data_IF_925234270794
#
_entry.id   IF_925234270794
#
_cell.length_a   1.000
_cell.length_b   1.000
_cell.length_c   1.000
_cell.angle_alpha   90.00
_cell.angle_beta   90.00
_cell.angle_gamma   90.00
#
_symmetry.space_group_name_H-M   'P 1'
#
loop_
_entity.id
_entity.type
_entity.pdbx_description
1 polymer ?
#
# COMPACT_ATOMS: atom_id res chain seq x y z
N UNK A 1 -8.52 -26.88 46.91
CA UNK A 1 -7.86 -28.11 45.88
C UNK A 1 -8.91 -27.56 44.53
N UNK A 2 -8.04 -27.70 43.34
CA UNK A 2 -8.76 -27.12 41.76
C UNK A 2 -8.98 -25.79 41.41
N UNK A 3 -7.95 -24.85 40.85
CA UNK A 3 -6.99 -25.11 39.18
C UNK A 3 -7.74 -24.83 38.64
N UNK A 4 -6.65 -23.91 37.59
CA UNK A 4 -7.23 -23.27 36.28
C UNK A 4 -8.49 -22.23 35.65
N UNK A 5 -8.21 -21.36 34.56
CA UNK A 5 -7.21 -21.27 33.96
C UNK A 5 -7.21 -19.83 33.65
N UNK A 6 -5.30 -19.77 33.71
CA UNK A 6 -4.99 -18.05 33.04
C UNK A 6 -5.34 -18.83 31.19
N UNK A 7 -6.45 -17.22 31.18
CA UNK A 7 -6.87 -17.12 29.66
C UNK A 7 -5.18 -16.50 29.40
N UNK A 8 -4.83 -17.69 28.60
CA UNK A 8 -3.29 -16.96 27.59
C UNK A 8 -3.92 -16.15 26.87
N UNK A 9 -3.88 -14.63 26.69
CA UNK A 9 -4.12 -13.69 26.05
C UNK A 9 -2.85 -14.01 25.07
N UNK A 10 -3.17 -14.87 24.17
CA UNK A 10 -2.35 -14.62 22.82
C UNK A 10 -1.48 -13.33 22.64
N UNK A 11 0.00 -13.18 22.34
CA UNK A 11 0.49 -12.52 22.12
C UNK A 11 0.56 -11.99 20.68
N UNK A 12 0.67 -10.77 20.62
CA UNK A 12 -0.01 -10.36 19.23
C UNK A 12 1.13 -10.67 18.35
N UNK A 13 0.91 -11.19 17.35
CA UNK A 13 2.22 -11.60 16.71
C UNK A 13 2.37 -10.84 15.87
N UNK A 14 3.93 -9.55 16.01
CA UNK A 14 4.01 -8.66 15.87
C UNK A 14 4.07 -8.91 13.89
N UNK A 15 4.15 -9.81 12.89
CA UNK A 15 3.96 -9.77 11.44
C UNK A 15 2.43 -9.38 11.21
N UNK A 16 1.05 -9.46 12.29
CA UNK A 16 0.09 -9.45 12.13
C UNK A 16 -0.56 -7.91 12.31
N UNK A 17 0.34 -6.94 11.32
CA UNK A 17 -0.17 -5.31 10.73
C UNK A 17 -1.44 -5.83 11.01
N UNK A 18 -2.14 -4.56 11.09
CA UNK A 18 -3.53 -4.12 11.70
C UNK A 18 -3.77 -5.03 10.29
N UNK A 19 -5.08 -5.85 10.32
CA UNK A 19 -5.92 -6.73 9.49
C UNK A 19 -6.83 -6.07 9.01
N UNK A 20 -5.64 -4.94 7.62
CA UNK A 20 -6.82 -3.91 7.02
C UNK A 20 -8.53 -3.75 6.69
N UNK A 21 -9.16 -3.53 7.57
CA UNK A 21 -10.28 -2.93 7.45
C UNK A 21 -10.86 -1.40 7.34
N UNK A 22 -10.73 -1.94 5.70
CA UNK A 22 -10.70 -0.85 5.11
C UNK A 22 -10.45 -0.48 3.55
N UNK A 23 -11.85 -0.01 2.65
CA UNK A 23 -11.66 0.03 1.28
C UNK A 23 -10.20 0.60 0.63
N UNK A 24 -10.12 -0.20 -0.10
CA UNK A 24 -8.64 0.11 -0.92
C UNK A 24 -9.00 1.97 -1.06
N UNK A 25 -7.77 2.73 -0.29
CA UNK A 25 -8.07 4.38 -0.69
C UNK A 25 -8.24 4.82 -2.29
N UNK A 26 -9.41 5.58 -2.60
CA UNK A 26 -9.25 5.81 -4.22
C UNK A 26 -8.13 6.51 -4.70
N UNK A 27 -7.85 6.57 -5.71
CA UNK A 27 -6.74 6.86 -6.39
C UNK A 27 -7.16 8.75 -6.04
N UNK A 28 -8.64 9.30 -6.05
CA UNK A 28 -8.57 10.76 -5.58
C UNK A 28 -8.21 11.05 -3.73
N UNK A 29 -8.09 9.65 -2.75
CA UNK A 29 -7.71 10.16 -2.25
C UNK A 29 -6.04 10.15 -1.54
N UNK A 30 -5.49 9.31 -2.31
CA UNK A 30 -3.79 8.82 -2.88
C UNK A 30 -3.69 10.27 -3.07
N UNK A 31 -3.67 11.11 -3.91
CA UNK A 31 -3.38 12.28 -5.24
C UNK A 31 -4.11 13.77 -3.99
N UNK A 32 -5.14 13.36 -2.79
CA UNK A 32 -5.31 14.89 -1.92
C UNK A 32 -4.19 14.22 -0.80
N UNK A 33 -3.72 13.10 -0.53
CA UNK A 33 -2.81 13.33 0.30
C UNK A 33 -1.43 14.26 0.43
N UNK A 34 -0.91 15.24 1.25
CA UNK A 34 -0.35 16.26 1.38
C UNK A 34 0.88 15.68 1.17
N UNK A 35 2.17 16.06 -0.05
CA UNK A 35 3.33 15.72 0.49
C UNK A 35 4.24 15.65 1.79
N UNK A 36 4.26 16.17 2.43
CA UNK A 36 4.37 16.53 4.04
C UNK A 36 3.98 14.74 4.46
N UNK A 37 3.08 14.33 4.40
CA UNK A 37 2.72 12.90 4.71
C UNK A 37 3.19 11.80 3.72
N UNK A 38 4.02 11.93 2.54
CA UNK A 38 4.24 11.34 1.86
C UNK A 38 5.53 10.41 1.97
N UNK A 39 5.71 9.27 2.34
CA UNK A 39 7.26 8.95 2.70
C UNK A 39 7.84 8.43 1.30
N UNK A 40 9.10 8.95 1.11
CA UNK A 40 9.29 8.77 -0.13
C UNK A 40 9.64 7.12 -0.02
N UNK A 41 9.48 6.19 -1.54
CA UNK A 41 9.77 4.99 -1.65
C UNK A 41 10.75 5.00 -2.85
N UNK A 42 11.92 4.60 -2.88
CA UNK A 42 13.17 4.64 -3.78
C UNK A 42 13.57 3.55 -3.89
N UNK A 43 13.14 2.91 -5.01
CA UNK A 43 13.17 1.75 -5.65
C UNK A 43 13.71 1.52 -7.17
N UNK A 44 14.57 0.90 -7.41
CA UNK A 44 15.03 0.43 -8.61
C UNK A 44 14.43 -0.24 -9.80
N UNK A 45 13.74 -0.16 -10.55
CA UNK A 45 12.93 -0.41 -11.44
C UNK A 45 13.71 -0.72 -12.73
N UNK A 46 13.70 -1.87 -13.37
CA UNK A 46 14.61 -2.52 -14.32
C UNK A 46 13.65 -1.83 -15.97
N UNK A 47 14.68 -1.45 -16.54
CA UNK A 47 14.38 -0.79 -17.53
C UNK A 47 13.84 -1.51 -18.79
N UNK A 48 13.75 -2.63 -19.16
CA UNK A 48 12.85 -3.46 -19.52
C UNK A 48 11.30 -3.56 -19.33
N UNK A 49 10.67 -3.07 -18.50
CA UNK A 49 9.33 -2.69 -18.28
C UNK A 49 8.57 -1.48 -18.40
N UNK A 50 9.91 -0.34 -18.77
CA UNK A 50 9.87 0.87 -19.63
C UNK A 50 8.61 1.48 -18.39
N UNK A 51 8.73 1.91 -17.45
CA UNK A 51 7.96 1.91 -16.59
C UNK A 51 8.28 3.73 -16.50
N UNK A 52 8.77 4.05 -16.16
CA UNK A 52 9.35 5.41 -16.20
C UNK A 52 8.13 6.02 -17.89
N UNK A 53 7.81 5.59 -19.00
CA UNK A 53 7.62 5.69 -20.00
C UNK A 53 6.04 5.16 -19.96
N UNK A 54 6.06 4.32 -19.69
CA UNK A 54 4.02 3.95 -19.56
C UNK A 54 3.46 4.95 -18.95
N UNK A 55 3.95 5.15 -17.47
CA UNK A 55 3.04 5.78 -16.83
C UNK A 55 3.61 7.24 -17.14
N UNK A 56 4.57 7.80 -17.69
CA UNK A 56 4.29 8.90 -18.61
C UNK A 56 3.30 9.54 -19.22
N UNK A 57 2.95 8.88 -20.72
CA UNK A 57 2.65 8.46 -21.05
C UNK A 57 0.25 8.54 -20.43
N UNK A 58 0.71 7.30 -19.62
CA UNK A 58 -1.05 7.88 -18.59
C UNK A 58 -1.14 8.70 -17.86
N UNK A 59 0.07 9.64 -17.76
CA UNK A 59 -0.31 10.83 -17.17
C UNK A 59 -0.70 11.73 -17.82
N UNK A 60 -0.19 11.75 -19.76
CA UNK A 60 -0.97 12.42 -20.68
C UNK A 60 -2.26 12.62 -20.58
N UNK A 61 -2.30 11.59 -20.67
CA UNK A 61 -3.50 10.45 -21.04
C UNK A 61 -4.92 10.82 -19.71
N UNK A 62 -4.76 10.75 -19.01
CA UNK A 62 -5.28 10.70 -17.20
C UNK A 62 -5.23 11.58 -16.27
N UNK A 63 -4.16 12.32 -16.25
CA UNK A 63 -3.58 13.50 -15.51
C UNK A 63 -3.76 13.46 -14.42
N UNK A 64 -3.14 12.20 -14.26
CA UNK A 64 -3.03 11.29 -12.59
C UNK A 64 -1.08 11.56 -12.65
N UNK A 65 -0.34 11.81 -11.53
CA UNK A 65 0.80 11.71 -11.38
C UNK A 65 1.48 10.64 -11.54
N UNK A 66 2.66 10.19 -11.83
CA UNK A 66 3.53 9.09 -11.72
C UNK A 66 3.29 8.03 -9.89
N UNK A 67 3.69 9.17 -9.07
CA UNK A 67 3.95 9.01 -7.91
C UNK A 67 2.61 7.74 -7.62
N UNK A 68 1.13 8.83 -7.75
CA UNK A 68 -0.21 8.52 -7.24
C UNK A 68 -0.47 7.09 -7.99
N UNK A 69 -0.04 7.00 -9.46
CA UNK A 69 -0.01 5.76 -10.09
C UNK A 69 0.47 4.50 -9.74
N UNK A 70 1.75 4.75 -9.18
CA UNK A 70 2.54 3.66 -8.99
C UNK A 70 2.04 3.60 -7.32
N UNK A 71 1.48 4.23 -6.44
CA UNK A 71 1.33 3.94 -5.08
C UNK A 71 -0.04 3.06 -5.50
N UNK A 72 -1.37 4.04 -5.82
CA UNK A 72 -2.76 2.88 -6.06
C UNK A 72 -2.37 1.43 -6.38
N UNK A 73 -1.27 1.11 -7.37
CA UNK A 73 -1.19 -0.32 -8.15
C UNK A 73 -0.20 -1.08 -6.88
N UNK A 74 0.64 -0.22 -6.44
CA UNK A 74 1.10 -1.40 -5.22
C UNK A 74 0.40 -1.55 -4.29
N UNK A 75 -0.64 -0.49 -3.74
CA UNK A 75 -1.40 -1.00 -2.93
C UNK A 75 -2.71 -2.25 -2.71
N UNK A 76 -3.13 -1.63 -4.50
CA UNK A 76 -3.82 -2.73 -5.07
C UNK A 76 -3.22 -4.03 -4.64
N UNK A 77 -2.05 -4.08 -5.13
CA UNK A 77 -1.18 -5.70 -5.67
C UNK A 77 -0.64 -6.58 -4.07
N UNK A 78 -0.65 -5.37 -3.18
CA UNK A 78 -0.25 -5.71 -2.10
C UNK A 78 -1.71 -6.54 -1.12
N UNK A 79 -2.44 -5.74 -1.36
CA UNK A 79 -4.10 -6.38 -0.67
C UNK A 79 -4.63 -7.50 -1.57
N UNK A 80 -4.18 -7.86 -2.84
CA UNK A 80 -4.44 -8.85 -3.49
C UNK A 80 -4.57 -10.42 -2.88
N UNK A 81 -3.00 -9.84 -2.35
CA UNK A 81 -1.98 -11.00 -1.65
C UNK A 81 -2.09 -11.02 -0.35
N UNK A 82 -3.18 -10.10 0.44
CA UNK A 82 -3.51 -10.08 2.16
C UNK A 82 -2.37 -9.18 3.08
N UNK A 83 -1.80 -8.31 2.20
CA UNK A 83 -0.88 -7.44 2.74
C UNK A 83 -1.41 -6.15 3.11
#
# INVERSE_FOLDING_TARGET
MRTEGFAAVGRPDPRRGPSVPGEAPTLGEISATPASQRRQLNIGVPESLMLHRRAGLYRLDHRVDVQDQVAAALDAWLRERGY
#
